data_IF_157264647927
#
_entry.id   IF_157264647927
#
_cell.length_a   1.000
_cell.length_b   1.000
_cell.length_c   1.000
_cell.angle_alpha   90.00
_cell.angle_beta   90.00
_cell.angle_gamma   90.00
#
_symmetry.space_group_name_H-M   'P 1'
#
loop_
_entity.id
_entity.type
_entity.pdbx_description
1 polymer ?
#
# COMPACT_ATOMS: atom_id res chain seq x y z
N UNK A 1 -9.52 -9.34 29.15
CA UNK A 1 -8.74 -8.99 27.99
C UNK A 1 -9.03 -7.40 27.19
N UNK A 2 -8.86 -6.30 27.61
CA UNK A 2 -9.98 -5.48 26.62
C UNK A 2 -10.76 -5.41 25.77
N UNK A 3 -12.15 -4.69 26.58
CA UNK A 3 -13.49 -5.10 26.54
C UNK A 3 -13.67 -3.39 26.12
N UNK A 4 -12.99 -2.92 25.12
CA UNK A 4 -12.95 -1.88 24.32
C UNK A 4 -14.30 -1.75 23.34
N UNK A 5 -15.18 -1.98 24.26
CA UNK A 5 -16.39 -1.84 23.40
C UNK A 5 -16.98 -0.49 23.51
N UNK A 6 -16.14 0.51 23.05
CA UNK A 6 -16.81 2.14 22.69
C UNK A 6 -18.32 1.71 22.37
N UNK A 7 -18.94 2.16 23.39
CA UNK A 7 -20.60 2.34 23.19
C UNK A 7 -21.71 2.87 22.30
N UNK A 8 -21.19 2.87 21.08
CA UNK A 8 -21.63 3.19 19.86
C UNK A 8 -23.46 2.94 19.92
N UNK A 9 -24.13 2.88 21.08
CA UNK A 9 -25.72 3.24 21.51
C UNK A 9 -25.38 4.16 22.05
N UNK A 10 -24.40 5.00 22.43
CA UNK A 10 -24.17 6.61 23.38
C UNK A 10 -23.89 7.76 22.48
N UNK A 11 -24.31 7.46 21.47
CA UNK A 11 -24.19 8.22 19.97
C UNK A 11 -24.40 9.99 20.59
N UNK A 12 -25.71 10.00 21.72
CA UNK A 12 -25.87 11.32 22.03
C UNK A 12 -25.14 12.35 22.68
N UNK A 13 -24.11 11.17 23.58
CA UNK A 13 -22.97 11.65 24.33
C UNK A 13 -21.67 12.34 23.16
N UNK A 14 -21.38 11.94 22.04
CA UNK A 14 -20.47 12.28 21.02
C UNK A 14 -21.00 14.25 20.42
N UNK A 15 -19.49 14.25 19.99
CA UNK A 15 -19.41 16.07 19.53
C UNK A 15 -20.74 15.83 18.50
N UNK A 16 -20.91 17.08 18.32
CA UNK A 16 -22.14 17.03 16.84
C UNK A 16 -21.68 16.86 15.72
N UNK A 17 -20.01 17.30 15.87
CA UNK A 17 -19.13 16.78 14.07
C UNK A 17 -19.44 15.47 13.75
N UNK A 18 -19.24 14.85 15.26
CA UNK A 18 -18.56 13.35 14.90
C UNK A 18 -20.06 12.56 15.05
N UNK A 19 -21.06 13.17 15.41
CA UNK A 19 -22.32 12.61 15.22
C UNK A 19 -22.68 12.86 13.58
N UNK A 20 -22.45 13.79 13.15
CA UNK A 20 -22.88 14.29 11.83
C UNK A 20 -22.06 13.61 10.80
N UNK A 21 -20.81 13.28 10.84
CA UNK A 21 -20.20 12.55 10.03
C UNK A 21 -19.97 11.15 10.04
N UNK A 22 -20.30 10.23 11.33
CA UNK A 22 -20.50 9.05 11.75
C UNK A 22 -21.59 7.92 10.71
N UNK A 23 -22.76 9.03 10.70
CA UNK A 23 -23.84 8.40 9.83
C UNK A 23 -23.64 8.71 8.00
N UNK A 24 -22.32 8.99 7.84
CA UNK A 24 -21.82 8.77 7.19
C UNK A 24 -20.44 8.09 6.06
N UNK A 25 -19.89 6.96 7.14
CA UNK A 25 -19.53 5.97 7.48
C UNK A 25 -19.38 5.13 6.73
N UNK A 26 -19.63 4.66 5.54
CA UNK A 26 -19.97 3.34 4.96
C UNK A 26 -18.72 2.22 4.71
N UNK A 27 -17.33 2.95 4.75
CA UNK A 27 -15.88 2.56 3.91
C UNK A 27 -16.12 1.72 2.54
N UNK A 28 -16.36 2.66 1.62
CA UNK A 28 -16.40 3.08 0.50
C UNK A 28 -16.36 4.18 -0.12
N UNK A 29 -16.97 5.25 0.77
CA UNK A 29 -16.25 6.91 0.33
C UNK A 29 -15.19 7.17 1.33
N UNK A 30 -14.68 7.98 0.36
CA UNK A 30 -13.49 8.70 1.11
C UNK A 30 -13.59 10.02 1.66
N UNK A 31 -12.91 10.20 2.95
CA UNK A 31 -13.08 11.43 3.69
C UNK A 31 -13.51 12.87 2.94
N UNK A 32 -12.98 13.55 1.76
CA UNK A 32 -13.93 14.95 1.35
C UNK A 32 -15.25 14.53 0.93
N UNK A 33 -15.45 13.10 0.15
CA UNK A 33 -17.25 12.66 0.07
C UNK A 33 -17.83 12.56 1.28
N UNK A 34 -17.66 12.65 2.25
CA UNK A 34 -18.08 12.13 3.56
C UNK A 34 -18.06 13.42 4.08
N UNK A 35 -17.23 14.23 3.86
CA UNK A 35 -17.28 15.56 4.44
C UNK A 35 -18.29 16.67 3.75
N UNK A 36 -18.44 16.60 2.45
CA UNK A 36 -19.17 17.48 1.45
C UNK A 36 -20.84 16.61 1.83
N UNK A 37 -20.99 15.23 1.85
CA UNK A 37 -22.39 14.74 2.56
C UNK A 37 -23.05 15.05 3.71
N UNK A 38 -21.90 14.89 4.74
CA UNK A 38 -22.24 16.06 5.85
C UNK A 38 -22.57 17.33 6.01
N UNK A 39 -22.24 18.39 5.20
CA UNK A 39 -22.31 19.46 5.08
C UNK A 39 -21.34 20.16 6.29
N UNK A 40 -19.97 19.48 6.53
CA UNK A 40 -18.93 19.77 7.12
C UNK A 40 -17.58 20.51 6.67
N UNK A 41 -16.61 21.24 6.92
CA UNK A 41 -15.01 21.33 6.22
C UNK A 41 -14.26 20.46 6.32
N UNK A 42 -14.01 20.16 5.18
CA UNK A 42 -12.72 19.32 5.29
C UNK A 42 -11.71 19.02 6.26
N UNK A 43 -10.98 20.00 6.37
CA UNK A 43 -10.11 20.12 7.81
C UNK A 43 -10.81 19.18 8.79
N UNK A 44 -12.02 20.13 9.48
CA UNK A 44 -12.64 19.77 10.59
C UNK A 44 -12.49 18.25 10.45
N UNK A 45 -13.33 17.55 9.57
CA UNK A 45 -13.45 15.91 8.96
C UNK A 45 -12.66 15.12 9.30
N UNK A 46 -11.35 15.81 8.75
CA UNK A 46 -10.08 15.36 8.78
C UNK A 46 -9.55 14.85 10.37
N UNK A 47 -9.99 16.26 10.99
CA UNK A 47 -9.70 16.10 12.56
C UNK A 47 -10.90 15.43 13.24
N UNK A 48 -11.89 15.26 13.06
CA UNK A 48 -13.04 14.35 13.66
C UNK A 48 -12.97 12.68 13.45
N UNK A 49 -12.04 12.49 12.21
CA UNK A 49 -11.97 10.94 11.66
C UNK A 49 -10.35 10.66 11.99
N UNK A 50 -9.30 11.54 12.01
CA UNK A 50 -8.26 11.20 13.22
C UNK A 50 -8.21 10.99 14.67
N UNK A 51 -9.52 11.94 15.23
CA UNK A 51 -9.83 11.19 16.57
C UNK A 51 -10.39 10.16 16.62
N UNK A 52 -11.17 9.65 15.87
CA UNK A 52 -12.40 8.32 15.75
C UNK A 52 -10.74 6.84 15.49
N UNK A 53 -9.95 7.26 14.58
CA UNK A 53 -8.74 6.26 14.23
C UNK A 53 -8.22 6.32 15.93
N UNK A 54 -7.88 7.35 16.43
CA UNK A 54 -6.78 7.07 17.98
C UNK A 54 -7.56 6.28 19.03
N UNK A 55 -8.80 6.65 18.70
CA UNK A 55 -10.24 5.63 19.78
C UNK A 55 -9.81 4.63 19.40
N UNK A 56 -9.61 3.75 18.19
CA UNK A 56 -10.17 2.75 17.37
C UNK A 56 -11.21 2.41 16.79
N UNK A 57 -11.77 3.68 16.64
CA UNK A 57 -13.31 3.19 16.50
C UNK A 57 -13.68 2.69 14.90
N UNK A 58 -12.89 3.73 13.76
CA UNK A 58 -12.99 3.69 12.40
C UNK A 58 -11.07 3.24 12.17
N UNK A 59 -11.53 2.16 10.95
CA UNK A 59 -9.78 2.23 10.90
C UNK A 59 -10.25 2.47 8.71
N UNK A 60 -8.21 3.25 8.34
CA UNK A 60 -8.80 3.89 7.34
C UNK A 60 -8.11 2.52 6.21
N UNK A 61 -9.36 1.68 5.35
CA UNK A 61 -9.06 1.19 4.39
C UNK A 61 -9.02 2.36 2.94
N UNK A 62 -7.62 1.57 2.05
CA UNK A 62 -7.32 2.35 0.66
C UNK A 62 -8.55 2.20 -0.14
N UNK A 63 -8.80 3.13 -0.76
CA UNK A 63 -9.88 3.16 -2.21
C UNK A 63 -9.22 2.05 -2.78
N UNK A 64 -10.70 1.25 -3.12
CA UNK A 64 -10.52 0.36 -4.08
C UNK A 64 -10.39 0.97 -5.48
N UNK A 65 -9.37 0.18 -6.44
CA UNK A 65 -8.89 0.47 -7.66
C UNK A 65 -8.73 -0.20 -8.53
N UNK A 66 -9.29 -0.92 -9.91
CA UNK A 66 -8.76 -2.48 -10.34
C UNK A 66 -7.41 -2.16 -10.67
N UNK A 67 -6.70 -1.16 -11.14
CA UNK A 67 -5.17 -1.03 -11.06
C UNK A 67 -4.46 -1.59 -10.08
N UNK A 68 -4.97 -1.13 -8.51
CA UNK A 68 -4.46 -1.95 -7.19
C UNK A 68 -3.57 -3.20 -7.58
N UNK A 69 -2.67 -3.78 -6.77
CA UNK A 69 -2.56 -4.59 -6.85
C UNK A 69 -2.08 -5.16 -5.04
N UNK A 70 -2.80 -6.00 -4.92
CA UNK A 70 -2.95 -7.18 -3.35
C UNK A 70 -1.87 -7.92 -3.27
N UNK A 71 -1.77 -8.96 -2.40
CA UNK A 71 -0.78 -10.13 -2.42
C UNK A 71 -1.72 -10.37 -0.74
N UNK A 72 -1.78 -11.95 -1.23
CA UNK A 72 -2.03 -12.49 0.13
C UNK A 72 -0.92 -12.75 1.43
N UNK A 73 -1.36 -12.65 2.83
CA UNK A 73 -0.64 -12.85 3.65
C UNK A 73 -0.74 -14.18 4.42
N UNK A 74 0.29 -14.40 5.39
CA UNK A 74 -0.18 -15.79 6.26
C UNK A 74 -1.37 -15.95 6.49
N UNK A 75 -2.00 -14.84 7.11
CA UNK A 75 -3.33 -15.07 7.89
C UNK A 75 -4.42 -15.30 7.13
N UNK A 76 -4.15 -15.90 6.13
CA UNK A 76 -5.06 -16.91 5.21
C UNK A 76 -5.10 -17.84 5.32
N UNK A 77 -4.39 -18.23 6.15
CA UNK A 77 -4.87 -19.91 7.26
C UNK A 77 -5.66 -19.77 8.40
N UNK A 78 -5.19 -18.47 9.46
CA UNK A 78 -6.87 -17.73 10.07
C UNK A 78 -8.16 -17.98 9.62
N UNK A 79 -8.19 -17.70 8.35
CA UNK A 79 -9.83 -17.99 7.42
C UNK A 79 -9.76 -19.76 7.14
N UNK A 80 -8.65 -20.40 7.05
CA UNK A 80 -8.99 -21.99 6.99
C UNK A 80 -9.73 -22.56 8.13
N UNK A 81 -9.00 -21.93 9.77
CA UNK A 81 -8.96 -23.03 10.76
C UNK A 81 -10.03 -22.34 11.47
N UNK A 82 -10.27 -20.89 11.57
CA UNK A 82 -11.56 -20.44 12.30
C UNK A 82 -13.07 -20.71 11.39
N UNK A 83 -14.49 -21.47 11.57
CA UNK A 83 -15.53 -21.50 11.10
C UNK A 83 -16.31 -20.04 11.01
N UNK A 84 -16.35 -19.03 12.20
CA UNK A 84 -17.02 -17.61 12.42
C UNK A 84 -16.27 -17.20 11.49
N UNK A 85 -14.91 -17.12 11.17
CA UNK A 85 -14.51 -15.92 9.92
C UNK A 85 -15.36 -16.78 8.84
N UNK A 86 -14.88 -17.78 8.48
CA UNK A 86 -15.79 -18.38 7.22
C UNK A 86 -17.14 -17.44 6.80
N UNK A 87 -17.75 -17.95 7.87
CA UNK A 87 -19.43 -17.51 7.88
C UNK A 87 -19.28 -15.74 7.54
N UNK A 88 -18.62 -15.52 8.32
CA UNK A 88 -18.54 -13.77 8.40
C UNK A 88 -18.04 -13.17 7.03
N UNK A 89 -17.08 -14.26 5.90
CA UNK A 89 -16.35 -13.66 4.79
C UNK A 89 -17.54 -13.94 4.15
N UNK A 90 -18.05 -15.44 3.72
CA UNK A 90 -19.05 -15.52 2.90
C UNK A 90 -20.25 -14.73 2.95
N UNK A 91 -20.63 -14.39 3.89
CA UNK A 91 -22.12 -12.99 4.22
C UNK A 91 -21.39 -11.87 3.18
N UNK A 92 -20.30 -11.31 4.08
CA UNK A 92 -20.07 -10.03 3.53
C UNK A 92 -19.38 -9.87 2.09
N UNK A 93 -18.94 -10.97 1.19
CA UNK A 93 -18.52 -11.04 0.20
C UNK A 93 -19.31 -11.35 -0.75
N UNK A 94 -20.85 -11.63 -0.34
CA UNK A 94 -21.91 -11.93 -0.76
C UNK A 94 -22.25 -11.10 -2.53
N UNK A 95 -22.48 -10.46 -3.18
CA UNK A 95 -23.49 -10.07 -4.58
C UNK A 95 -24.68 -9.70 -3.62
N UNK A 96 -25.33 -8.10 -3.92
CA UNK A 96 -26.23 -8.22 -3.74
C UNK A 96 -27.43 -8.49 -4.85
N UNK A 97 -28.59 -8.45 -5.07
CA UNK A 97 -29.30 -9.99 -5.79
C UNK A 97 -28.40 -10.90 -6.27
N UNK A 98 -27.76 -11.45 -5.99
CA UNK A 98 -26.85 -12.83 -6.07
C UNK A 98 -27.93 -14.04 -5.80
N UNK A 99 -28.42 -14.97 -6.87
CA UNK A 99 -28.88 -15.92 -6.58
C UNK A 99 -28.01 -17.02 -5.74
N UNK A 100 -26.41 -17.13 -6.78
CA UNK A 100 -25.85 -17.77 -6.02
C UNK A 100 -24.72 -17.59 -5.18
N UNK A 101 -24.69 -18.58 -4.33
CA UNK A 101 -24.44 -18.28 -3.06
C UNK A 101 -22.81 -18.39 -3.32
N UNK A 102 -21.98 -17.78 -2.61
CA UNK A 102 -20.43 -17.47 -2.64
C UNK A 102 -19.42 -18.55 -2.05
N UNK A 103 -18.73 -20.02 -3.05
CA UNK A 103 -18.12 -20.82 -2.46
C UNK A 103 -17.34 -20.21 -1.93
N UNK A 104 -16.86 -21.01 -0.46
CA UNK A 104 -15.51 -21.00 -0.50
C UNK A 104 -14.04 -21.03 -0.79
N UNK A 105 -14.70 -22.53 -1.58
CA UNK A 105 -13.53 -22.43 -3.16
C UNK A 105 -13.31 -21.35 -3.47
N UNK A 106 -14.00 -20.95 -4.12
CA UNK A 106 -13.69 -19.66 -4.85
C UNK A 106 -13.08 -18.70 -4.57
N UNK A 107 -13.77 -18.21 -2.89
CA UNK A 107 -13.30 -17.15 -2.10
C UNK A 107 -11.64 -17.59 -1.99
N UNK A 108 -10.96 -18.40 -1.57
CA UNK A 108 -10.22 -19.17 -1.19
C UNK A 108 -9.08 -19.22 -2.74
N UNK A 109 -9.65 -19.37 -4.05
CA UNK A 109 -8.70 -19.76 -5.44
C UNK A 109 -8.75 -18.16 -5.37
N UNK A 110 -9.41 -17.70 -4.91
CA UNK A 110 -9.19 -16.04 -5.65
C UNK A 110 -8.04 -15.31 -4.83
N UNK A 111 -7.91 -15.46 -3.62
CA UNK A 111 -6.75 -15.25 -2.49
C UNK A 111 -5.53 -15.57 -2.62
N UNK A 112 -5.80 -16.99 -3.31
CA UNK A 112 -4.23 -17.65 -3.60
C UNK A 112 -3.47 -17.08 -4.97
N UNK A 113 -4.41 -16.70 -5.74
CA UNK A 113 -4.22 -16.16 -7.07
C UNK A 113 -3.87 -14.53 -6.82
N UNK A 114 -3.98 -14.31 -5.89
CA UNK A 114 -3.29 -12.60 -5.39
C UNK A 114 -1.40 -12.49 -5.30
N UNK A 115 -1.26 -12.53 -6.06
CA UNK A 115 0.51 -12.34 -6.02
C UNK A 115 0.85 -11.26 -6.58
N UNK A 116 2.00 -10.80 -6.52
CA UNK A 116 2.85 -9.63 -6.61
C UNK A 116 3.03 -9.55 -8.68
N UNK A 117 2.46 -8.22 -9.09
CA UNK A 117 2.04 -7.99 -10.61
C UNK A 117 1.01 -8.39 -11.06
N UNK A 118 -0.01 -9.13 -10.03
CA UNK A 118 -1.32 -9.40 -10.63
C UNK A 118 -1.97 -8.32 -10.06
N UNK A 119 -2.81 -7.58 -11.24
CA UNK A 119 -4.21 -7.06 -10.46
C UNK A 119 -5.32 -7.23 -10.41
N UNK A 120 -6.02 -6.49 -9.62
CA UNK A 120 -7.23 -6.89 -9.26
C UNK A 120 -8.54 -6.73 -10.91
N UNK A 121 -8.04 -5.96 -11.56
CA UNK A 121 -8.39 -6.30 -13.54
C UNK A 121 -7.73 -7.88 -13.58
N UNK A 122 -7.07 -8.34 -13.23
CA UNK A 122 -6.16 -9.34 -14.16
C UNK A 122 -7.03 -10.73 -13.44
N UNK A 123 -7.22 -10.54 -12.21
CA UNK A 123 -7.99 -11.32 -11.28
C UNK A 123 -9.61 -11.77 -11.83
N UNK A 124 -10.06 -10.22 -11.80
CA UNK A 124 -11.49 -10.23 -12.49
C UNK A 124 -11.48 -11.19 -13.67
N UNK A 125 -10.57 -10.69 -14.80
CA UNK A 125 -10.70 -11.42 -15.67
C UNK A 125 -10.72 -12.96 -15.93
N UNK A 126 -9.71 -13.51 -14.92
CA UNK A 126 -9.18 -14.66 -15.23
C UNK A 126 -10.19 -15.65 -14.47
N UNK A 127 -10.99 -15.07 -13.21
CA UNK A 127 -11.99 -15.78 -12.62
C UNK A 127 -13.28 -15.61 -12.25
N UNK A 128 -13.86 -14.35 -13.25
CA UNK A 128 -14.82 -13.68 -13.12
C UNK A 128 -15.73 -13.79 -11.88
N UNK A 129 -15.58 -13.20 -11.15
CA UNK A 129 -16.10 -13.49 -9.57
C UNK A 129 -17.44 -13.41 -9.60
N UNK A 130 -18.19 -12.23 -10.20
CA UNK A 130 -19.54 -11.80 -10.61
C UNK A 130 -20.48 -13.00 -11.02
N UNK A 131 -19.66 -14.31 -11.35
CA UNK A 131 -21.04 -15.16 -11.96
C UNK A 131 -20.78 -16.35 -10.94
N UNK A 132 -19.65 -16.10 -9.81
CA UNK A 132 -19.96 -17.02 -8.75
C UNK A 132 -20.41 -16.04 -7.21
N UNK A 133 -21.14 -15.21 -7.62
CA UNK A 133 -21.98 -14.12 -6.75
C UNK A 133 -21.30 -13.86 -5.87
N UNK A 134 -19.37 -13.38 -6.32
CA UNK A 134 -18.86 -13.05 -5.18
C UNK A 134 -18.79 -10.90 -5.83
N UNK A 135 -18.64 -9.88 -4.74
CA UNK A 135 -18.38 -8.98 -5.28
C UNK A 135 -17.38 -8.63 -4.83
N UNK A 136 -16.00 -8.16 -5.98
CA UNK A 136 -14.78 -8.03 -5.35
C UNK A 136 -14.47 -7.08 -4.85
N UNK A 137 -15.35 -5.94 -4.62
CA UNK A 137 -15.21 -4.69 -3.91
C UNK A 137 -15.57 -4.75 -2.18
N UNK A 138 -16.15 -5.95 -1.90
CA UNK A 138 -16.70 -6.15 -0.84
C UNK A 138 -15.18 -7.25 -0.42
N UNK A 139 -14.94 -8.18 -1.20
CA UNK A 139 -13.98 -9.31 -1.14
C UNK A 139 -12.71 -8.98 -1.12
N UNK A 140 -11.78 -7.32 -1.60
CA UNK A 140 -10.94 -6.94 -1.20
C UNK A 140 -10.93 -5.84 0.02
N UNK A 141 -11.92 -5.29 0.39
CA UNK A 141 -12.65 -4.55 1.88
C UNK A 141 -12.38 -5.73 3.39
N UNK A 142 -12.96 -6.82 2.87
CA UNK A 142 -12.98 -7.79 3.85
C UNK A 142 -11.63 -8.44 4.44
N UNK A 143 -10.40 -8.47 3.54
CA UNK A 143 -9.20 -9.25 3.18
C UNK A 143 -8.36 -7.95 3.97
N UNK A 144 -8.60 -6.95 4.06
CA UNK A 144 -7.79 -5.73 4.09
C UNK A 144 -8.39 -5.75 5.73
N UNK A 145 -9.62 -5.80 5.92
CA UNK A 145 -10.05 -5.53 7.28
C UNK A 145 -9.77 -6.83 7.86
N UNK A 146 -9.51 -7.70 7.47
CA UNK A 146 -9.09 -9.08 8.35
C UNK A 146 -7.64 -9.11 8.28
N UNK A 147 -6.64 -8.44 7.91
CA UNK A 147 -5.52 -8.49 7.36
C UNK A 147 -5.22 -9.86 6.52
N UNK A 148 -5.71 -10.33 6.06
CA UNK A 148 -5.72 -11.78 4.95
C UNK A 148 -5.00 -11.04 3.30
N UNK A 149 -5.31 -9.73 3.02
CA UNK A 149 -4.27 -9.24 2.27
C UNK A 149 -3.65 -8.17 2.72
N UNK A 150 -3.02 -7.56 1.86
CA UNK A 150 -1.83 -6.20 1.92
C UNK A 150 -2.26 -5.53 0.38
N UNK A 151 -2.15 -4.39 0.62
CA UNK A 151 -1.71 -3.23 -0.74
C UNK A 151 -0.20 -3.28 -0.97
N UNK A 152 0.01 -3.52 -2.32
CA UNK A 152 1.39 -3.30 -2.68
C UNK A 152 0.90 -2.02 -3.44
N UNK A 153 2.31 -1.10 -2.53
CA UNK A 153 2.42 0.47 -3.17
C UNK A 153 3.54 0.35 -4.30
N UNK A 154 3.69 0.75 -5.18
CA UNK A 154 5.00 1.20 -5.66
C UNK A 154 5.44 2.44 -5.81
N UNK A 155 6.55 3.11 -5.53
CA UNK A 155 7.22 4.50 -5.02
C UNK A 155 8.55 4.58 -5.90
N UNK A 156 8.79 5.64 -6.69
CA UNK A 156 9.66 5.94 -7.78
C UNK A 156 11.18 6.09 -6.22
N UNK A 157 12.11 6.03 -6.87
CA UNK A 157 13.51 7.04 -6.09
C UNK A 157 14.05 7.60 -6.62
N UNK A 158 14.44 8.14 -6.50
CA UNK A 158 15.37 9.19 -7.00
C UNK A 158 16.79 8.65 -6.95
N UNK A 159 16.76 8.29 -7.88
CA UNK A 159 18.99 7.50 -8.22
C UNK A 159 19.40 8.97 -8.41
N UNK A 160 20.21 9.50 -7.43
CA UNK A 160 21.29 10.42 -7.76
C UNK A 160 22.79 9.30 -8.29
N UNK A 161 22.61 9.41 -9.81
CA UNK A 161 23.34 9.15 -10.61
C UNK A 161 24.64 9.71 -10.67
N UNK A 162 25.63 10.13 -10.56
CA UNK A 162 26.52 11.33 -10.45
C UNK A 162 26.46 11.43 -12.54
N UNK A 163 26.47 12.69 -12.51
CA UNK A 163 26.39 13.11 -13.84
C UNK A 163 27.78 12.57 -13.90
N UNK A 164 28.53 11.92 -14.92
CA UNK A 164 29.58 11.58 -15.84
C UNK A 164 29.36 12.79 -16.48
N UNK A 165 30.31 13.90 -16.19
CA UNK A 165 30.74 15.10 -16.64
C UNK A 165 31.39 14.52 -17.92
N UNK A 166 30.82 14.15 -19.43
CA UNK A 166 31.54 14.02 -20.62
C UNK A 166 32.54 15.41 -20.78
N UNK A 167 33.39 15.09 -20.92
CA UNK A 167 34.43 15.86 -20.57
C UNK A 167 34.28 16.61 -22.24
N UNK A 168 34.30 17.90 -21.94
CA UNK A 168 33.85 18.81 -23.19
C UNK A 168 34.53 18.77 -24.37
N UNK A 169 34.23 18.26 -25.92
CA UNK A 169 35.33 17.94 -26.43
C UNK A 169 35.65 19.10 -27.30
N UNK A 170 35.12 20.04 -26.87
CA UNK A 170 35.49 21.49 -27.19
C UNK A 170 36.59 22.88 -26.36
N UNK A 171 36.70 21.78 -25.41
CA UNK A 171 38.24 22.28 -24.31
C UNK A 171 39.42 22.62 -24.62
N UNK A 172 39.10 23.89 -25.51
CA UNK A 172 40.79 24.55 -26.49
C UNK A 172 41.81 24.43 -25.48
N UNK A 173 42.58 23.40 -25.82
CA UNK A 173 44.41 23.30 -25.11
C UNK A 173 44.60 24.37 -26.20
N UNK A 174 44.76 25.59 -25.11
CA UNK A 174 45.82 26.61 -24.92
C UNK A 174 47.08 26.92 -24.49
N UNK A 175 48.11 27.53 -24.45
CA UNK A 175 48.78 27.00 -23.69
C UNK A 175 50.23 27.64 -22.89
N UNK A 176 51.49 27.92 -22.36
CA UNK A 176 51.30 27.91 -21.37
C UNK A 176 51.74 29.75 -20.84
N UNK A 177 51.59 29.66 -19.19
CA UNK A 177 52.21 30.93 -18.68
C UNK A 177 53.04 30.28 -17.44
N UNK A 178 54.20 30.27 -17.42
CA UNK A 178 54.97 30.08 -16.10
C UNK A 178 55.20 30.89 -15.84
N UNK A 179 55.21 31.11 -14.46
CA UNK A 179 55.55 31.82 -13.21
C UNK A 179 55.64 31.10 -11.69
N UNK A 180 57.06 30.63 -11.38
CA UNK A 180 57.16 30.17 -9.66
C UNK A 180 56.19 30.42 -8.66
N UNK A 181 56.34 29.42 -8.11
CA UNK A 181 56.82 29.54 -6.61
C UNK A 181 57.16 28.07 -5.89
N UNK A 182 57.81 27.60 -4.95
CA UNK A 182 58.38 26.23 -4.47
C UNK A 182 57.67 25.99 -3.66
N UNK A 183 58.31 24.86 -2.79
CA UNK A 183 58.24 23.98 -1.79
C UNK A 183 57.69 22.45 -1.70
N UNK A 184 58.61 21.81 -2.23
CA UNK A 184 59.85 21.03 -1.13
C UNK A 184 58.76 19.71 -0.17
N UNK A 185 59.17 18.34 -0.32
CA UNK A 185 59.33 17.41 0.14
C UNK A 185 58.56 15.97 0.32
N UNK A 186 59.13 14.80 0.04
CA UNK A 186 60.20 14.02 0.06
C UNK A 186 59.63 12.79 0.96
N UNK A 187 59.89 11.27 0.17
CA UNK A 187 59.57 9.96 0.73
C UNK A 187 58.09 9.89 1.27
N UNK A 188 57.85 8.77 1.22
CA UNK A 188 58.12 7.43 0.76
C UNK A 188 56.58 6.43 1.05
N UNK A 189 56.54 5.33 0.06
CA UNK A 189 57.17 3.99 -0.08
C UNK A 189 56.16 2.96 -0.99
N UNK A 190 56.62 1.93 -2.13
CA UNK A 190 56.13 0.76 -1.88
C UNK A 190 55.01 1.09 -2.98
N UNK A 191 54.74 -0.15 -4.08
CA UNK A 191 53.52 -0.62 -4.77
C UNK A 191 52.41 -1.40 -4.41
N UNK A 192 51.86 -2.10 -4.19
CA UNK A 192 51.08 -3.25 -4.68
C UNK A 192 49.41 -3.19 -5.53
N UNK A 193 50.06 -4.34 -6.75
CA UNK A 193 48.73 -4.67 -7.51
C UNK A 193 47.47 -4.64 -7.03
N UNK A 194 46.41 -4.57 -7.57
CA UNK A 194 45.23 -5.60 -7.75
C UNK A 194 44.18 -5.46 -8.68
N UNK A 195 44.35 -6.74 -9.85
CA UNK A 195 43.57 -7.59 -10.93
C UNK A 195 42.00 -7.24 -10.58
N UNK A 196 41.42 -7.07 -10.54
CA UNK A 196 40.27 -8.51 -11.30
C UNK A 196 38.77 -7.33 -11.76
N UNK A 197 38.40 -7.79 -13.03
CA UNK A 197 36.98 -7.92 -13.38
C UNK A 197 36.19 -8.39 -12.08
N UNK A 198 34.44 -7.73 -12.28
CA UNK A 198 33.27 -8.83 -12.89
C UNK A 198 32.17 -7.52 -13.00
N UNK A 199 31.45 -7.92 -13.60
CA UNK A 199 29.71 -8.68 -13.71
C UNK A 199 29.28 -8.13 -12.70
N UNK A 200 27.89 -7.81 -12.68
CA UNK A 200 26.55 -8.05 -12.91
C UNK A 200 25.07 -7.31 -12.77
N UNK A 201 24.46 -7.65 -13.82
CA UNK A 201 23.00 -7.34 -13.62
C UNK A 201 22.19 -7.61 -12.32
N UNK A 202 22.14 -6.71 -11.71
CA UNK A 202 21.36 -6.70 -10.28
C UNK A 202 19.85 -5.47 -11.06
N UNK A 203 19.15 -6.20 -11.12
CA UNK A 203 17.38 -5.26 -11.19
C UNK A 203 17.15 -5.43 -9.72
N UNK A 204 17.33 -5.00 -8.68
CA UNK A 204 16.49 -4.91 -7.80
C UNK A 204 15.63 -3.93 -7.15
N UNK A 205 14.43 -5.24 -7.26
CA UNK A 205 13.07 -4.43 -6.88
C UNK A 205 12.90 -4.79 -4.85
N UNK A 206 13.45 -3.86 -4.25
CA UNK A 206 13.30 -4.14 -2.80
C UNK A 206 12.44 -3.34 -2.31
N UNK A 207 11.47 -4.80 -2.31
CA UNK A 207 9.90 -4.80 -0.99
C UNK A 207 10.44 -3.95 0.31
N UNK A 208 10.31 -3.11 0.79
CA UNK A 208 10.05 -2.80 2.18
C UNK A 208 9.01 -3.35 2.83
N UNK A 209 9.15 -4.43 3.53
CA UNK A 209 7.92 -4.42 4.55
C UNK A 209 8.22 -3.96 5.97
N UNK A 210 7.36 -2.79 6.22
CA UNK A 210 7.03 -2.23 7.22
C UNK A 210 6.73 -2.98 8.50
N UNK A 211 7.47 -2.97 9.65
CA UNK A 211 7.05 -3.82 11.15
C UNK A 211 5.72 -3.09 11.68
#
# INVERSE_FOLDING_TARGET
MNSNHFNAKNIGQWDLTTQQIYYYIDGVNHVSKIAFLADVDINLAKACIQNLIYYGLVSLVPIFLYSNVYVTTPEIRSLLENPMLRDECLREVRKDGSIVEPSLKKVLQLYSNMCPGMTVKDLCQRFCPHSNGIDEQKLIKFGIMKGIIRRIQKYPILLNEPIDEEPDPYARVNSPTATQSMIINRSTSSPQSNTSTSNYSKNICTYFDGN
#
